data_IF_017022674831
#
_entry.id   IF_017022674831
#
_cell.length_a   1.000
_cell.length_b   1.000
_cell.length_c   1.000
_cell.angle_alpha   90.00
_cell.angle_beta   90.00
_cell.angle_gamma   90.00
#
_symmetry.space_group_name_H-M   'P 1'
#
loop_
_entity.id
_entity.type
_entity.pdbx_description
1 polymer ?
#
# COMPACT_ATOMS: atom_id res chain seq x y z
N UNK A 1 -16.36 33.89 98.82
CA UNK A 1 -16.26 32.33 98.72
C UNK A 1 -16.47 32.11 97.72
N UNK A 2 -16.17 30.95 97.37
CA UNK A 2 -15.74 29.98 95.99
C UNK A 2 -15.07 30.94 94.63
N UNK A 3 -14.04 30.88 94.65
CA UNK A 3 -13.76 31.60 93.29
C UNK A 3 -13.49 30.39 92.33
N UNK A 4 -13.95 30.63 90.94
CA UNK A 4 -13.75 29.79 90.10
C UNK A 4 -12.77 30.24 88.32
N UNK A 5 -12.53 29.70 88.82
CA UNK A 5 -10.88 29.60 87.27
C UNK A 5 -11.44 29.67 86.06
N UNK A 6 -11.55 30.29 85.35
CA UNK A 6 -11.50 30.19 83.96
C UNK A 6 -10.48 29.65 82.83
N UNK A 7 -10.30 28.24 83.04
CA UNK A 7 -9.19 27.58 81.90
C UNK A 7 -9.47 28.34 80.77
N UNK A 8 -8.69 29.30 80.03
CA UNK A 8 -8.58 29.50 78.39
C UNK A 8 -7.80 28.64 77.67
N UNK A 9 -8.20 27.48 76.78
CA UNK A 9 -8.44 26.52 75.86
C UNK A 9 -8.02 27.22 74.57
N UNK A 10 -6.59 27.51 73.99
CA UNK A 10 -6.37 28.25 72.94
C UNK A 10 -6.30 27.01 72.26
N UNK A 11 -7.48 26.92 70.87
CA UNK A 11 -7.45 25.98 69.71
C UNK A 11 -6.40 26.70 68.94
N UNK A 12 -5.53 25.76 68.58
CA UNK A 12 -4.43 26.38 67.58
C UNK A 12 -5.12 25.60 66.25
N UNK A 13 -5.76 26.38 64.94
CA UNK A 13 -6.40 25.92 64.47
C UNK A 13 -5.09 25.21 63.54
N UNK A 14 -4.80 24.14 62.94
CA UNK A 14 -3.92 24.18 61.72
C UNK A 14 -4.58 24.03 60.34
N UNK A 15 -4.27 25.36 59.56
CA UNK A 15 -4.83 25.30 58.66
C UNK A 15 -4.11 24.32 57.40
N UNK A 16 -4.29 22.68 57.06
CA UNK A 16 -3.58 21.98 55.95
C UNK A 16 -4.15 23.15 54.61
N UNK A 17 -3.25 23.51 53.69
CA UNK A 17 -3.53 24.03 52.20
C UNK A 17 -3.05 22.79 51.86
N UNK A 18 -4.74 21.64 50.71
CA UNK A 18 -4.92 21.37 50.14
C UNK A 18 -4.12 22.10 49.09
N UNK A 19 -2.90 21.83 48.29
CA UNK A 19 -2.39 21.92 47.03
C UNK A 19 -3.70 21.69 46.21
N UNK A 20 -4.67 21.51 45.85
CA UNK A 20 -5.17 21.00 44.72
C UNK A 20 -3.99 21.21 43.43
N UNK A 21 -3.07 20.23 42.85
CA UNK A 21 -3.01 20.27 41.58
C UNK A 21 -4.06 19.96 40.99
N UNK A 22 -4.26 21.74 39.86
CA UNK A 22 -4.87 21.88 39.00
C UNK A 22 -4.47 20.51 38.37
N UNK A 23 -5.36 20.19 37.68
CA UNK A 23 -5.14 19.22 36.21
C UNK A 23 -4.16 20.08 34.82
N UNK A 24 -3.46 19.72 34.53
CA UNK A 24 -2.46 20.54 33.76
C UNK A 24 -3.28 20.45 32.79
N UNK A 25 -3.66 21.97 31.94
CA UNK A 25 -4.83 21.99 31.02
C UNK A 25 -3.72 21.33 29.31
N UNK A 26 -4.87 20.43 28.98
CA UNK A 26 -4.29 19.94 27.89
C UNK A 26 -4.63 20.64 26.87
N UNK A 27 -3.35 21.63 26.70
CA UNK A 27 -3.25 22.83 25.26
C UNK A 27 -3.25 21.64 23.74
N UNK A 28 -4.96 21.28 23.69
CA UNK A 28 -5.08 20.91 22.13
C UNK A 28 -4.03 21.58 21.54
N UNK A 29 -3.18 21.01 20.54
CA UNK A 29 -2.65 21.51 19.58
C UNK A 29 -3.36 21.32 18.23
N UNK A 30 -3.76 22.48 17.89
CA UNK A 30 -4.61 22.32 16.26
C UNK A 30 -3.88 22.34 15.49
N UNK A 31 -3.88 21.80 14.19
CA UNK A 31 -3.25 21.18 13.48
C UNK A 31 -4.00 21.82 11.98
N UNK A 32 -3.29 22.99 11.22
CA UNK A 32 -4.26 23.38 10.14
C UNK A 32 -2.86 22.83 8.59
N UNK A 33 -3.76 21.91 8.02
CA UNK A 33 -2.65 21.10 6.81
C UNK A 33 -2.63 22.35 5.86
N UNK A 34 -1.85 22.40 5.12
CA UNK A 34 -1.72 23.35 3.79
C UNK A 34 -2.40 22.66 2.93
N UNK A 35 -2.66 24.08 1.94
CA UNK A 35 -3.56 23.55 0.75
C UNK A 35 -3.22 22.32 -0.44
N UNK A 36 -1.77 22.63 -0.68
CA UNK A 36 -1.57 21.18 -0.76
C UNK A 36 -0.39 20.42 -0.51
N UNK A 37 0.32 19.62 -0.99
CA UNK A 37 1.77 18.52 -0.22
C UNK A 37 2.43 19.29 -0.55
N UNK A 38 2.88 20.56 0.15
CA UNK A 38 3.99 21.13 0.36
C UNK A 38 4.50 21.39 1.63
N UNK A 39 5.75 21.16 2.09
CA UNK A 39 6.19 21.77 3.09
C UNK A 39 7.55 21.94 2.86
N UNK A 40 7.76 23.37 3.54
CA UNK A 40 9.64 23.65 3.56
C UNK A 40 9.66 24.27 4.67
N UNK A 41 10.88 24.12 4.76
CA UNK A 41 11.76 24.92 6.03
C UNK A 41 13.02 26.12 5.32
N UNK A 42 12.85 27.03 5.86
CA UNK A 42 14.50 27.79 5.17
C UNK A 42 13.89 28.09 3.56
N UNK A 43 12.75 28.08 2.99
CA UNK A 43 12.68 28.53 1.89
C UNK A 43 13.11 26.84 0.94
N UNK A 44 13.28 25.94 1.53
CA UNK A 44 14.01 24.90 0.97
C UNK A 44 12.61 23.29 1.20
N UNK A 45 12.12 23.11 0.20
CA UNK A 45 11.55 21.83 0.18
C UNK A 45 11.93 20.66 1.11
N UNK A 46 11.11 20.34 2.14
CA UNK A 46 11.48 19.19 3.29
C UNK A 46 10.22 17.98 2.75
N UNK A 47 9.84 17.65 1.78
CA UNK A 47 9.47 16.46 0.72
C UNK A 47 9.99 15.80 0.27
N UNK A 48 10.39 14.54 0.69
CA UNK A 48 11.44 13.53 -0.11
C UNK A 48 11.17 12.54 -0.08
N UNK A 49 10.70 11.79 -1.48
CA UNK A 49 10.67 10.29 -2.07
C UNK A 49 11.21 9.76 -3.35
N UNK A 50 12.21 10.75 -3.78
CA UNK A 50 12.82 9.72 -5.29
C UNK A 50 13.14 8.15 -4.93
N UNK A 51 13.40 8.01 -3.97
CA UNK A 51 13.71 6.18 -4.06
C UNK A 51 12.34 5.57 -3.98
N UNK A 52 10.92 6.20 -3.49
CA UNK A 52 9.64 5.31 -4.03
C UNK A 52 9.32 5.79 -5.61
N UNK A 53 9.26 6.76 -6.19
CA UNK A 53 9.31 6.97 -7.41
C UNK A 53 10.42 6.16 -8.48
N UNK A 54 11.29 5.73 -7.95
CA UNK A 54 12.28 4.94 -8.69
C UNK A 54 11.92 3.53 -8.89
N UNK A 55 11.35 3.21 -7.59
CA UNK A 55 10.71 1.76 -7.51
C UNK A 55 9.38 1.69 -7.97
N UNK A 56 8.37 2.43 -8.33
CA UNK A 56 7.54 2.53 -8.66
C UNK A 56 8.00 2.33 -10.37
N UNK A 57 9.12 3.39 -11.04
CA UNK A 57 9.07 3.26 -12.82
C UNK A 57 9.51 2.08 -12.92
N UNK A 58 10.59 1.28 -11.77
CA UNK A 58 11.34 -0.11 -11.89
C UNK A 58 9.79 -1.12 -12.45
N UNK A 59 8.90 -1.19 -11.42
CA UNK A 59 7.56 -1.65 -11.18
C UNK A 59 7.10 -1.33 -12.74
N UNK A 60 6.48 -0.49 -13.04
CA UNK A 60 6.41 -0.31 -14.45
C UNK A 60 7.14 -1.27 -15.64
N UNK A 61 8.36 -0.36 -15.70
CA UNK A 61 9.25 -1.52 -16.72
C UNK A 61 9.30 -2.85 -16.83
N UNK A 62 9.53 -3.31 -15.28
CA UNK A 62 9.75 -4.79 -15.46
C UNK A 62 8.26 -5.09 -15.63
N UNK A 63 6.53 -4.58 -15.37
CA UNK A 63 5.50 -5.44 -15.74
C UNK A 63 5.85 -5.36 -17.33
N UNK A 64 5.84 -4.35 -17.81
CA UNK A 64 6.25 -4.47 -19.46
C UNK A 64 6.57 -5.63 -19.97
N UNK A 65 8.22 -5.78 -19.46
CA UNK A 65 8.94 -6.84 -19.71
C UNK A 65 8.53 -8.39 -19.38
N UNK A 66 7.86 -8.87 -18.04
CA UNK A 66 6.82 -9.89 -17.74
C UNK A 66 5.93 -9.86 -19.00
N UNK A 67 5.50 -9.04 -19.70
CA UNK A 67 4.72 -9.26 -21.24
C UNK A 67 5.51 -9.38 -22.64
N UNK A 68 6.84 -9.26 -22.32
CA UNK A 68 7.53 -9.12 -23.61
C UNK A 68 8.33 -10.15 -23.70
N UNK A 69 8.40 -11.47 -24.60
CA UNK A 69 8.96 -12.50 -24.49
C UNK A 69 10.40 -12.10 -25.19
N UNK A 70 11.53 -11.08 -24.51
CA UNK A 70 12.33 -10.93 -25.04
C UNK A 70 13.72 -10.59 -24.07
N UNK A 71 13.51 -11.05 -22.72
CA UNK A 71 14.18 -11.08 -21.67
C UNK A 71 14.28 -12.79 -20.88
N UNK A 72 15.44 -13.14 -21.04
CA UNK A 72 16.12 -13.98 -19.62
C UNK A 72 15.40 -13.70 -18.68
N UNK A 73 15.45 -15.14 -17.85
CA UNK A 73 14.68 -15.07 -16.36
C UNK A 73 16.06 -15.00 -15.50
N UNK A 74 17.04 -14.42 -16.16
CA UNK A 74 18.65 -13.74 -14.91
C UNK A 74 18.46 -12.32 -15.01
N UNK A 75 17.73 -11.83 -16.73
CA UNK A 75 17.79 -10.20 -16.73
C UNK A 75 16.47 -10.44 -15.99
N UNK A 76 15.15 -10.57 -15.85
CA UNK A 76 14.18 -10.06 -14.85
C UNK A 76 14.54 -10.37 -13.60
N UNK A 77 15.08 -11.47 -13.19
CA UNK A 77 16.18 -11.73 -11.63
C UNK A 77 16.51 -10.16 -11.29
N UNK A 78 17.89 -10.03 -12.12
CA UNK A 78 18.58 -8.27 -11.62
C UNK A 78 17.70 -7.24 -12.02
N UNK A 79 16.23 -7.29 -12.78
CA UNK A 79 15.73 -6.11 -12.86
C UNK A 79 14.85 -5.81 -11.60
N UNK A 80 14.07 -7.34 -10.90
CA UNK A 80 13.46 -7.52 -9.64
C UNK A 80 14.80 -7.10 -8.46
N UNK A 81 15.49 -8.14 -8.19
CA UNK A 81 16.08 -8.49 -6.76
C UNK A 81 17.57 -7.24 -7.00
N UNK A 82 18.21 -7.23 -7.69
CA UNK A 82 19.44 -6.38 -8.28
C UNK A 82 19.17 -5.14 -8.50
N UNK A 83 17.96 -4.65 -9.01
CA UNK A 83 17.71 -3.49 -9.42
C UNK A 83 18.36 -2.96 -10.70
N UNK A 84 18.78 -3.64 -11.35
CA UNK A 84 19.56 -3.35 -12.55
C UNK A 84 19.38 -4.17 -13.97
N UNK A 85 19.57 -3.67 -15.30
CA UNK A 85 18.82 -4.09 -16.37
C UNK A 85 17.69 -3.31 -16.89
N UNK A 86 17.29 -1.99 -16.30
CA UNK A 86 16.01 -1.33 -16.59
C UNK A 86 17.13 -0.34 -17.97
N UNK A 87 15.61 0.15 -18.61
CA UNK A 87 16.33 1.02 -20.06
C UNK A 87 16.60 2.63 -19.35
N UNK A 88 15.67 2.89 -18.44
CA UNK A 88 16.16 4.14 -17.73
C UNK A 88 17.66 3.77 -16.68
N UNK A 89 18.67 3.95 -16.96
CA UNK A 89 19.96 4.12 -16.34
C UNK A 89 19.77 4.61 -14.86
N UNK A 90 19.15 5.75 -15.11
CA UNK A 90 18.62 6.44 -13.76
C UNK A 90 18.43 5.66 -12.59
N UNK A 91 17.58 4.34 -13.27
CA UNK A 91 16.93 3.53 -12.08
C UNK A 91 18.14 3.14 -11.51
N UNK A 92 18.46 1.98 -12.23
CA UNK A 92 20.46 1.04 -11.83
C UNK A 92 20.94 2.04 -10.62
N UNK A 93 20.96 3.41 -11.00
CA UNK A 93 22.01 4.64 -10.67
C UNK A 93 21.42 4.69 -8.84
N UNK A 94 19.84 4.87 -9.18
CA UNK A 94 19.12 5.18 -7.80
C UNK A 94 19.92 4.09 -6.48
N UNK A 95 20.16 2.76 -6.83
CA UNK A 95 20.61 1.60 -6.06
C UNK A 95 19.22 1.31 -5.15
N UNK A 96 18.07 0.98 -5.63
CA UNK A 96 17.06 1.15 -5.45
C UNK A 96 16.62 -0.26 -5.92
N UNK A 97 15.91 -1.17 -5.36
CA UNK A 97 15.95 -2.21 -5.34
C UNK A 97 13.98 -2.86 -5.15
N UNK A 98 13.58 -3.78 -6.27
CA UNK A 98 12.34 -4.01 -5.85
C UNK A 98 12.06 -4.75 -4.82
N UNK A 99 12.65 -5.77 -5.09
CA UNK A 99 12.69 -7.12 -4.10
C UNK A 99 12.69 -7.23 -2.29
N UNK A 100 14.03 -6.09 -2.66
CA UNK A 100 14.16 -5.92 -0.70
C UNK A 100 12.72 -4.99 -0.43
N UNK A 101 12.31 -4.74 -1.37
CA UNK A 101 10.76 -3.88 -0.50
C UNK A 101 9.37 -4.93 -0.67
N UNK A 102 9.57 -6.15 -1.42
CA UNK A 102 8.51 -6.90 -1.68
C UNK A 102 8.40 -7.43 0.05
N UNK A 103 7.37 -7.67 0.37
CA UNK A 103 6.81 -8.47 1.34
C UNK A 103 7.87 -8.47 2.79
N UNK A 104 8.27 -7.01 3.27
CA UNK A 104 9.58 -7.15 4.15
C UNK A 104 8.82 -6.28 5.37
N UNK A 105 7.84 -6.50 5.42
CA UNK A 105 7.02 -5.38 6.56
C UNK A 105 7.30 -7.19 7.71
N UNK A 106 6.85 -6.52 9.14
CA UNK A 106 6.89 -8.14 9.80
C UNK A 106 6.00 -8.48 10.10
N UNK A 107 4.86 -8.05 9.25
CA UNK A 107 3.53 -9.13 8.68
C UNK A 107 3.42 -9.98 8.10
N UNK A 108 4.49 -9.92 7.13
CA UNK A 108 4.61 -10.38 5.78
C UNK A 108 4.84 -12.03 5.99
N UNK A 109 4.75 -12.76 5.62
CA UNK A 109 4.60 -14.29 5.34
C UNK A 109 6.27 -14.44 4.44
N UNK A 110 7.40 -15.33 4.90
CA UNK A 110 8.27 -15.39 4.36
C UNK A 110 8.24 -15.87 2.93
N UNK A 111 7.05 -16.58 2.81
CA UNK A 111 6.90 -16.95 1.93
C UNK A 111 6.26 -16.70 0.34
N UNK A 112 5.52 -15.46 0.09
CA UNK A 112 5.76 -14.32 -0.14
C UNK A 112 6.21 -14.07 -1.44
N UNK A 113 7.69 -13.57 -1.06
CA UNK A 113 8.51 -12.86 -1.95
C UNK A 113 8.97 -14.14 -2.45
N UNK A 114 9.72 -15.36 -2.10
CA UNK A 114 9.25 -16.42 -3.20
C UNK A 114 8.18 -17.06 -4.45
N UNK A 115 6.91 -16.57 -4.02
CA UNK A 115 6.21 -16.52 -5.20
C UNK A 115 6.02 -15.33 -6.15
N UNK A 116 6.69 -14.24 -6.21
CA UNK A 116 7.28 -13.07 -7.23
C UNK A 116 8.54 -14.20 -7.98
N UNK A 117 9.55 -14.50 -6.99
CA UNK A 117 10.44 -15.00 -8.49
C UNK A 117 9.83 -16.26 -8.76
N UNK A 118 8.95 -17.01 -8.09
CA UNK A 118 8.57 -18.38 -9.25
C UNK A 118 7.81 -17.87 -10.44
N UNK A 119 7.40 -16.06 -10.24
CA UNK A 119 6.17 -16.04 -11.71
C UNK A 119 7.47 -15.73 -12.87
N UNK A 120 8.47 -14.90 -12.35
CA UNK A 120 9.74 -14.91 -12.90
C UNK A 120 9.88 -16.10 -13.87
N UNK A 121 10.20 -17.15 -13.30
CA UNK A 121 10.43 -18.46 -13.60
C UNK A 121 9.63 -19.14 -14.61
N UNK A 122 8.33 -19.43 -14.12
CA UNK A 122 7.10 -19.53 -15.33
C UNK A 122 7.16 -18.77 -16.36
N UNK A 123 6.75 -17.40 -16.25
CA UNK A 123 6.98 -16.87 -17.62
C UNK A 123 8.05 -16.93 -18.53
N UNK A 124 9.38 -17.27 -17.91
CA UNK A 124 10.44 -17.44 -18.94
C UNK A 124 11.04 -19.05 -19.25
N UNK A 125 10.11 -19.68 -18.29
CA UNK A 125 10.04 -21.10 -18.67
C UNK A 125 9.09 -21.71 -19.32
N UNK A 126 8.11 -21.19 -19.09
CA UNK A 126 6.91 -22.34 -19.68
C UNK A 126 5.99 -20.49 -20.52
N UNK A 127 6.16 -19.73 -20.42
CA UNK A 127 5.40 -19.28 -21.38
C UNK A 127 6.18 -18.16 -22.66
N UNK A 128 7.31 -17.81 -22.21
CA UNK A 128 7.66 -16.91 -24.04
C UNK A 128 8.33 -18.30 -24.29
N UNK A 129 8.36 -19.42 -24.30
CA UNK A 129 9.24 -20.48 -25.50
C UNK A 129 7.73 -20.54 -26.57
N UNK A 130 6.72 -20.53 -25.56
CA UNK A 130 5.19 -21.13 -25.79
C UNK A 130 4.62 -19.88 -27.02
N UNK A 131 5.15 -18.57 -26.81
CA UNK A 131 4.19 -17.80 -27.20
C UNK A 131 3.51 -18.00 -28.81
N UNK A 132 4.09 -18.84 -29.88
CA UNK A 132 3.77 -18.78 -30.43
C UNK A 132 2.77 -20.15 -30.76
N UNK A 133 2.12 -21.18 -29.68
CA UNK A 133 1.53 -22.07 -29.31
C UNK A 133 -0.16 -21.15 -29.37
N UNK A 134 -1.31 -21.98 -29.75
CA UNK A 134 -2.44 -21.59 -29.09
C UNK A 134 -2.87 -21.87 -28.26
N UNK A 135 -2.86 -20.98 -27.21
CA UNK A 135 -3.12 -21.48 -25.78
C UNK A 135 -4.30 -22.29 -25.36
N UNK A 136 -4.40 -23.18 -24.79
CA UNK A 136 -5.44 -24.07 -24.39
C UNK A 136 -5.18 -24.30 -22.71
N UNK A 137 -6.13 -25.39 -22.00
CA UNK A 137 -5.96 -25.97 -20.50
C UNK A 137 -5.14 -26.87 -21.08
N UNK A 138 -3.75 -26.70 -19.69
CA UNK A 138 -2.67 -27.66 -19.69
C UNK A 138 -1.38 -26.81 -20.76
N UNK A 139 -2.01 -26.17 -21.60
CA UNK A 139 -0.67 -25.69 -22.94
C UNK A 139 -0.38 -23.95 -22.40
N UNK A 140 0.74 -23.61 -22.25
CA UNK A 140 1.13 -22.52 -22.87
C UNK A 140 0.89 -22.14 -23.52
N UNK A 141 0.79 -20.26 -24.15
CA UNK A 141 0.27 -19.25 -25.47
C UNK A 141 -0.41 -18.44 -25.47
N UNK A 142 -0.63 -18.14 -26.75
CA UNK A 142 -1.34 -17.18 -26.98
C UNK A 142 -2.65 -17.57 -27.31
N UNK A 143 -3.99 -16.70 -26.42
CA UNK A 143 -4.82 -17.22 -26.49
C UNK A 143 -5.65 -15.60 -26.75
N UNK A 144 -6.54 -15.54 -28.37
CA UNK A 144 -7.16 -14.67 -28.48
C UNK A 144 -8.73 -15.02 -28.71
N UNK A 145 -9.84 -14.00 -28.20
CA UNK A 145 -11.04 -13.98 -28.79
C UNK A 145 -11.65 -13.28 -29.46
N UNK A 146 -12.14 -14.15 -30.39
CA UNK A 146 -12.70 -14.06 -31.95
C UNK A 146 -13.44 -12.10 -31.85
N UNK A 147 -12.46 -11.20 -32.66
CA UNK A 147 -12.65 -10.20 -32.67
C UNK A 147 -12.66 -9.42 -31.16
N UNK A 148 -11.58 -9.80 -30.28
CA UNK A 148 -11.12 -9.32 -29.02
C UNK A 148 -10.20 -8.83 -28.74
N UNK A 149 -9.72 -9.31 -27.52
CA UNK A 149 -8.55 -9.25 -26.54
C UNK A 149 -7.86 -10.66 -27.12
N UNK A 150 -6.66 -10.32 -27.06
CA UNK A 150 -5.16 -11.36 -26.78
C UNK A 150 -4.36 -11.07 -25.30
N UNK A 151 -4.27 -12.75 -25.12
CA UNK A 151 -3.30 -12.43 -23.96
C UNK A 151 -2.89 -13.89 -23.88
N UNK A 152 -1.00 -13.59 -23.47
CA UNK A 152 -0.02 -14.24 -23.49
C UNK A 152 -0.48 -15.23 -21.87
N UNK A 153 -0.58 -16.31 -21.77
CA UNK A 153 -0.74 -17.15 -20.55
C UNK A 153 -0.34 -18.43 -20.35
N UNK A 154 0.06 -18.73 -19.43
CA UNK A 154 0.55 -20.20 -19.18
C UNK A 154 -0.92 -21.28 -19.26
N UNK A 155 -0.34 -23.04 -18.87
CA UNK A 155 -1.51 -23.27 -19.20
C UNK A 155 -2.46 -23.45 -18.23
N UNK A 156 -2.38 -22.35 -17.10
CA UNK A 156 -3.45 -22.19 -15.95
C UNK A 156 -4.41 -21.17 -16.39
N UNK A 157 -3.99 -20.47 -17.28
CA UNK A 157 -4.76 -19.33 -18.07
C UNK A 157 -4.11 -18.27 -17.22
N UNK A 158 -3.00 -18.10 -16.50
CA UNK A 158 -2.15 -16.77 -15.93
C UNK A 158 -1.75 -16.13 -16.92
N UNK A 159 -1.98 -14.73 -16.95
CA UNK A 159 -1.21 -13.73 -17.69
C UNK A 159 -0.47 -13.42 -16.54
N UNK A 160 1.00 -13.42 -16.58
CA UNK A 160 1.47 -13.39 -15.64
C UNK A 160 2.04 -11.99 -15.07
N UNK A 161 2.27 -11.57 -16.36
CA UNK A 161 2.57 -9.92 -15.58
C UNK A 161 1.53 -9.40 -15.01
N UNK A 162 0.47 -9.40 -15.05
CA UNK A 162 -0.95 -9.52 -14.23
C UNK A 162 -0.83 -9.68 -12.62
N UNK A 163 -0.50 -11.26 -12.59
CA UNK A 163 -0.42 -11.59 -11.24
C UNK A 163 0.57 -10.88 -10.44
N UNK A 164 1.65 -10.89 -11.03
CA UNK A 164 3.37 -10.27 -10.73
C UNK A 164 2.82 -8.39 -10.18
N UNK A 165 2.26 -7.37 -10.90
CA UNK A 165 1.99 -6.45 -10.97
C UNK A 165 1.00 -6.01 -9.90
N UNK A 166 -0.11 -6.85 -10.00
CA UNK A 166 -1.32 -6.20 -9.12
C UNK A 166 -1.01 -7.43 -7.80
N UNK A 167 -0.08 -7.99 -7.94
CA UNK A 167 0.26 -8.51 -6.08
C UNK A 167 1.08 -7.43 -5.50
N UNK A 168 2.25 -7.26 -6.54
CA UNK A 168 3.00 -5.66 -5.71
C UNK A 168 1.89 -4.46 -4.63
N UNK A 169 0.60 -4.71 -5.69
CA UNK A 169 0.20 -3.30 -4.70
C UNK A 169 -0.09 -3.85 -3.30
N UNK A 170 -0.23 -4.72 -2.84
CA UNK A 170 -0.47 -5.12 -1.53
C UNK A 170 1.18 -5.58 -1.00
N UNK A 171 1.89 -6.68 -1.45
CA UNK A 171 3.34 -7.08 -1.14
C UNK A 171 4.41 -5.76 -1.59
N UNK A 172 4.07 -4.66 -2.06
CA UNK A 172 5.12 -3.16 -2.07
C UNK A 172 4.04 -2.65 -1.23
N UNK A 173 3.17 -1.85 -1.98
CA UNK A 173 2.53 -0.49 -2.29
C UNK A 173 2.52 -0.85 -0.25
N UNK A 174 1.21 -1.65 0.01
CA UNK A 174 0.44 -1.55 1.34
C UNK A 174 1.63 -1.89 2.43
N UNK A 175 2.31 -3.08 1.83
CA UNK A 175 3.35 -3.32 3.42
C UNK A 175 4.22 -2.02 3.05
N UNK A 176 4.78 -1.41 2.44
CA UNK A 176 5.51 -0.38 2.75
C UNK A 176 4.25 0.83 3.44
N UNK A 177 3.41 1.24 2.90
CA UNK A 177 2.73 2.51 3.88
C UNK A 177 2.06 1.94 4.88
N UNK A 178 1.30 0.66 5.05
CA UNK A 178 0.75 0.35 6.12
C UNK A 178 1.68 -0.17 7.08
N UNK A 179 2.56 -0.68 6.63
CA UNK A 179 3.23 -1.91 7.96
C UNK A 179 4.41 -1.00 8.29
N UNK A 180 5.05 -0.36 7.40
CA UNK A 180 6.49 0.24 7.27
C UNK A 180 6.39 1.55 7.94
N UNK A 181 6.46 2.51 6.62
CA UNK A 181 6.11 3.66 6.57
C UNK A 181 5.41 4.77 7.78
N UNK A 182 4.23 4.51 8.18
CA UNK A 182 2.96 5.05 8.47
C UNK A 182 2.61 4.27 10.50
N UNK A 183 3.36 3.13 10.03
CA UNK A 183 3.65 2.76 11.72
C UNK A 183 4.10 3.53 12.69
N UNK A 184 3.45 3.50 13.84
CA UNK A 184 4.00 3.70 15.25
C UNK A 184 5.35 3.44 15.40
N UNK A 185 5.42 2.45 15.25
CA UNK A 185 7.12 1.43 15.42
C UNK A 185 8.15 1.75 14.31
N UNK A 186 7.74 2.39 13.78
CA UNK A 186 8.79 3.11 12.33
C UNK A 186 8.74 4.49 12.49
N UNK A 187 7.71 5.45 12.77
CA UNK A 187 7.40 6.79 13.01
C UNK A 187 8.12 7.18 14.38
N UNK A 188 7.93 6.49 15.25
CA UNK A 188 8.38 7.09 16.77
C UNK A 188 9.94 6.09 17.45
N UNK A 189 10.44 5.58 15.99
CA UNK A 189 11.55 4.23 16.20
C UNK A 189 12.65 5.09 17.00
N UNK A 190 13.48 4.91 17.81
CA UNK A 190 14.84 5.22 18.37
C UNK A 190 14.40 6.61 18.87
N UNK A 191 15.52 7.62 18.44
CA UNK A 191 14.87 8.91 18.91
C UNK A 191 14.52 9.62 17.85
N UNK A 192 13.70 9.50 17.07
CA UNK A 192 12.47 9.70 16.21
C UNK A 192 11.38 11.06 16.58
N UNK A 193 11.21 10.67 17.71
CA UNK A 193 10.10 11.70 18.55
C UNK A 193 11.09 12.95 18.99
N UNK A 194 12.17 12.44 19.81
CA UNK A 194 12.94 13.62 20.39
C UNK A 194 13.58 14.30 19.64
N UNK A 195 14.10 13.50 18.36
CA UNK A 195 14.39 14.57 16.75
C UNK A 195 13.82 15.42 16.43
N UNK A 196 12.57 15.04 16.13
CA UNK A 196 11.53 15.52 15.63
C UNK A 196 11.15 17.06 16.50
N UNK A 197 10.93 16.60 17.81
CA UNK A 197 10.71 17.77 18.72
C UNK A 197 11.80 19.05 18.79
N UNK A 198 13.27 18.57 18.72
CA UNK A 198 13.78 19.31 19.09
C UNK A 198 14.59 19.79 17.57
N UNK A 199 13.96 19.50 16.43
CA UNK A 199 14.08 20.08 14.74
C UNK A 199 15.65 19.57 14.42
N UNK A 200 16.14 18.73 14.70
CA UNK A 200 17.01 17.93 14.56
C UNK A 200 16.84 17.17 12.91
N UNK A 201 17.54 17.56 12.37
CA UNK A 201 17.62 17.34 10.65
C UNK A 201 18.24 16.29 10.60
N UNK A 202 18.12 15.21 9.09
CA UNK A 202 18.55 14.37 8.77
C UNK A 202 20.37 15.04 7.97
N UNK A 203 21.47 14.91 7.80
CA UNK A 203 22.82 15.27 7.96
C UNK A 203 22.75 15.54 6.52
N UNK A 204 22.83 16.85 6.40
CA UNK A 204 22.62 17.36 4.83
C UNK A 204 20.97 17.23 4.27
N UNK A 205 20.02 17.30 5.03
CA UNK A 205 18.89 17.69 4.32
C UNK A 205 18.09 18.70 4.90
N UNK A 206 16.82 19.08 4.73
CA UNK A 206 16.17 19.98 5.53
C UNK A 206 14.66 19.00 5.92
N UNK A 207 14.88 17.72 6.21
CA UNK A 207 13.58 16.96 6.68
C UNK A 207 14.10 16.44 8.12
N UNK A 208 13.30 16.41 9.17
CA UNK A 208 13.48 15.59 10.20
C UNK A 208 13.23 13.57 10.03
N UNK A 209 14.10 12.61 10.08
CA UNK A 209 13.83 11.09 10.22
C UNK A 209 12.25 11.04 9.90
N UNK A 210 11.22 11.50 11.11
CA UNK A 210 10.06 11.37 10.78
C UNK A 210 9.28 11.79 9.89
N UNK A 211 9.65 12.61 9.44
CA UNK A 211 9.21 14.02 8.36
C UNK A 211 9.53 12.78 7.13
N UNK A 212 10.32 12.74 7.01
CA UNK A 212 11.11 11.84 5.79
C UNK A 212 10.51 10.36 5.72
N UNK A 213 9.93 9.93 6.74
CA UNK A 213 9.19 8.46 6.68
C UNK A 213 8.07 8.33 6.39
N UNK A 214 7.41 9.47 6.58
CA UNK A 214 5.95 10.03 6.08
C UNK A 214 5.88 10.51 4.66
N UNK A 215 6.94 10.78 3.99
CA UNK A 215 7.19 11.21 3.09
C UNK A 215 7.20 10.53 1.97
N UNK A 216 7.84 9.21 2.49
CA UNK A 216 8.14 7.81 1.94
C UNK A 216 7.03 7.16 1.69
N UNK A 217 6.22 7.55 2.75
CA UNK A 217 4.91 6.74 2.69
C UNK A 217 4.31 7.22 1.41
N UNK A 218 4.18 8.93 1.56
CA UNK A 218 3.22 9.00 0.52
C UNK A 218 3.56 9.33 -0.69
N UNK A 219 4.88 8.97 -1.37
CA UNK A 219 5.70 8.48 -2.14
C UNK A 219 5.34 7.10 -3.34
N UNK A 220 5.14 6.27 -2.24
CA UNK A 220 4.37 4.97 -2.66
C UNK A 220 3.22 5.27 -3.72
N UNK A 221 2.36 6.04 -3.49
CA UNK A 221 1.25 6.43 -3.78
C UNK A 221 1.34 7.77 -5.25
N UNK A 222 1.79 8.50 -5.06
CA UNK A 222 1.68 9.74 -5.45
C UNK A 222 3.39 9.90 -6.06
N UNK A 223 4.04 9.30 -5.97
CA UNK A 223 5.66 9.23 -6.63
C UNK A 223 5.51 9.66 -7.87
N UNK A 224 4.82 8.86 -8.65
CA UNK A 224 5.11 9.14 -10.31
C UNK A 224 3.62 10.28 -10.83
N UNK A 225 3.21 11.43 -9.67
CA UNK A 225 2.38 12.48 -10.30
C UNK A 225 3.51 13.20 -10.83
N UNK A 226 2.93 13.90 -11.36
CA UNK A 226 3.48 15.42 -11.96
C UNK A 226 2.92 16.68 -11.15
N UNK A 227 1.77 16.23 -10.59
CA UNK A 227 0.91 17.49 -9.75
C UNK A 227 0.67 17.14 -8.22
N UNK A 228 1.69 17.16 -7.17
CA UNK A 228 1.51 16.69 -6.10
C UNK A 228 0.41 17.87 -5.90
N UNK A 229 -0.20 18.74 -6.02
CA UNK A 229 -1.30 19.63 -5.25
C UNK A 229 -2.41 19.40 -5.90
N UNK A 230 -3.24 17.85 -6.44
CA UNK A 230 -3.86 17.52 -6.50
C UNK A 230 -4.19 15.88 -5.61
N UNK A 231 -5.28 15.96 -5.33
CA UNK A 231 -5.78 14.08 -4.89
C UNK A 231 -6.28 12.94 -5.96
N UNK A 232 -6.04 13.40 -7.22
CA UNK A 232 -5.84 13.02 -8.65
C UNK A 232 -4.71 12.37 -8.93
N UNK A 233 -4.39 11.38 -9.78
CA UNK A 233 -2.79 10.79 -9.48
C UNK A 233 -3.07 10.84 -11.22
N UNK A 234 -2.16 11.39 -11.57
CA UNK A 234 -2.27 11.80 -12.89
C UNK A 234 -1.46 10.37 -13.75
N UNK A 235 -0.60 9.79 -12.77
CA UNK A 235 0.40 8.99 -13.39
C UNK A 235 1.91 9.33 -14.11
N UNK A 236 2.72 9.43 -13.98
CA UNK A 236 4.23 9.95 -14.31
C UNK A 236 4.15 9.38 -15.73
N UNK A 237 5.36 10.19 -16.30
CA UNK A 237 6.05 9.98 -18.00
C UNK A 237 6.21 8.66 -18.36
N UNK A 238 6.21 7.37 -17.39
CA UNK A 238 6.15 5.90 -17.71
C UNK A 238 5.13 5.54 -17.91
N UNK A 239 3.81 6.37 -18.16
CA UNK A 239 2.31 5.49 -17.71
C UNK A 239 2.00 4.63 -16.82
N UNK A 240 2.68 5.38 -15.75
CA UNK A 240 2.57 4.77 -14.61
C UNK A 240 1.17 4.12 -14.31
N UNK A 241 0.59 3.86 -14.48
CA UNK A 241 -1.06 3.27 -14.49
C UNK A 241 -1.28 1.63 -13.92
N UNK A 242 0.01 1.08 -13.05
CA UNK A 242 0.02 0.28 -12.71
C UNK A 242 0.10 -0.95 -11.35
N UNK A 243 0.40 0.37 -10.21
CA UNK A 243 -0.22 0.00 -9.63
C UNK A 243 -1.21 0.68 -8.49
N UNK A 244 -1.31 0.65 -7.17
CA UNK A 244 -2.39 0.99 -6.50
C UNK A 244 -3.16 2.75 -6.93
N UNK A 245 -2.43 3.60 -6.91
CA UNK A 245 -2.85 4.75 -7.42
C UNK A 245 -3.76 4.87 -8.82
N UNK A 246 -3.69 4.28 -10.01
CA UNK A 246 -4.57 3.80 -10.82
C UNK A 246 -5.88 3.79 -10.22
N UNK A 247 -6.21 2.53 -9.33
CA UNK A 247 -7.01 2.05 -9.00
C UNK A 247 -7.48 2.64 -7.47
N UNK A 248 -7.32 3.61 -6.84
CA UNK A 248 -7.58 4.74 -6.36
C UNK A 248 -8.47 5.46 -7.01
N UNK A 249 -8.23 6.14 -8.18
CA UNK A 249 -8.77 6.71 -9.06
C UNK A 249 -10.01 6.12 -9.46
N UNK A 250 -9.54 4.90 -10.02
CA UNK A 250 -10.75 3.98 -10.60
C UNK A 250 -11.78 3.60 -9.67
N UNK A 251 -11.93 3.49 -8.59
CA UNK A 251 -12.60 2.99 -7.67
C UNK A 251 -13.60 4.57 -6.99
N UNK A 252 -12.49 5.52 -6.88
CA UNK A 252 -13.53 7.08 -6.61
C UNK A 252 -14.30 7.60 -7.28
N UNK A 253 -14.35 7.11 -8.45
CA UNK A 253 -15.14 7.36 -9.83
C UNK A 253 -16.35 6.43 -10.09
N UNK A 254 -15.99 5.39 -9.04
CA UNK A 254 -17.42 4.17 -9.03
C UNK A 254 -17.47 3.85 -7.90
N UNK A 255 -16.73 3.10 -7.17
CA UNK A 255 -17.44 2.49 -5.82
C UNK A 255 -17.29 2.72 -4.24
N UNK A 256 -16.14 3.95 -4.73
CA UNK A 256 -15.53 4.57 -3.43
C UNK A 256 -15.56 5.92 -3.73
N UNK A 257 -16.58 7.02 -3.74
CA UNK A 257 -16.04 7.90 -4.27
C UNK A 257 -16.33 8.62 -2.82
N UNK A 258 -14.90 9.82 -3.39
CA UNK A 258 -14.40 11.17 -2.11
C UNK A 258 -12.99 9.90 -1.86
N UNK A 259 -12.66 9.04 -1.75
CA UNK A 259 -11.75 8.20 -1.26
C UNK A 259 -10.52 8.94 -1.62
N UNK A 260 -10.44 9.08 -2.93
CA UNK A 260 -8.77 9.97 -3.21
C UNK A 260 -8.87 11.37 -2.44
N UNK A 261 -9.95 11.96 -2.22
CA UNK A 261 -9.56 13.34 -1.41
C UNK A 261 -9.32 13.00 0.19
N UNK A 262 -10.06 11.91 0.85
CA UNK A 262 -9.86 11.56 2.00
C UNK A 262 -8.36 11.32 2.05
N UNK A 263 -7.52 10.69 1.36
CA UNK A 263 -6.36 10.06 1.25
C UNK A 263 -5.45 11.04 1.34
N UNK A 264 -5.85 11.84 0.21
CA UNK A 264 -4.81 13.12 -0.07
C UNK A 264 -4.67 14.15 1.45
N UNK A 265 -6.14 14.04 2.11
CA UNK A 265 -5.96 15.16 2.95
C UNK A 265 -5.59 14.43 4.57
N UNK A 266 -5.83 13.16 4.46
CA UNK A 266 -5.22 12.62 5.76
C UNK A 266 -3.53 12.72 5.25
N UNK A 267 -2.96 12.62 4.44
CA UNK A 267 -1.47 12.62 3.94
C UNK A 267 -1.00 13.79 4.28
N UNK A 268 -1.85 15.03 3.76
CA UNK A 268 -1.51 16.31 4.27
C UNK A 268 -1.77 16.66 5.84
N UNK A 269 -2.36 16.34 6.17
CA UNK A 269 -2.68 16.93 7.26
C UNK A 269 -2.26 16.13 8.61
N UNK A 270 -1.50 14.56 8.51
CA UNK A 270 -0.17 13.89 9.48
C UNK A 270 0.83 14.45 9.09
N UNK A 271 1.15 14.87 7.55
CA UNK A 271 2.62 15.49 7.30
C UNK A 271 2.52 16.95 8.00
N UNK A 272 1.25 17.60 8.28
CA UNK A 272 1.45 18.88 9.06
C UNK A 272 1.59 19.04 11.06
N UNK A 273 0.43 17.58 10.91
CA UNK A 273 0.81 16.93 12.80
C UNK A 273 2.17 16.65 12.79
N UNK A 274 2.98 16.24 12.17
CA UNK A 274 4.62 15.78 12.37
C UNK A 274 5.37 17.56 12.55
N UNK A 275 5.01 18.13 11.52
CA UNK A 275 5.75 19.65 11.85
C UNK A 275 5.06 20.29 12.98
N UNK A 276 3.93 20.19 13.37
CA UNK A 276 3.10 20.60 15.28
C UNK A 276 3.44 20.07 16.11
N UNK A 277 4.42 18.77 16.07
CA UNK A 277 4.81 17.85 16.99
C UNK A 277 3.08 16.99 17.57
N UNK A 278 2.21 17.48 16.88
CA UNK A 278 0.80 16.47 17.29
C UNK A 278 0.72 15.18 16.98
N UNK A 279 1.26 14.34 17.64
CA UNK A 279 1.62 12.74 17.26
C UNK A 279 0.14 12.26 17.52
N UNK A 280 -0.55 12.25 18.30
CA UNK A 280 -2.03 11.68 18.28
C UNK A 280 -2.85 12.20 16.87
N UNK A 281 -2.67 13.32 16.14
CA UNK A 281 -2.86 13.82 15.34
C UNK A 281 -3.09 13.15 13.86
N UNK A 282 -1.33 12.77 13.74
CA UNK A 282 -0.44 12.09 12.46
C UNK A 282 -0.82 10.82 12.53
N UNK A 283 -1.20 9.96 13.62
CA UNK A 283 -1.90 8.94 14.22
C UNK A 283 -2.96 7.98 13.69
N UNK A 284 -4.13 8.88 14.26
CA UNK A 284 -5.29 9.35 13.38
C UNK A 284 -5.60 9.46 12.08
N UNK A 285 -4.31 10.21 11.58
CA UNK A 285 -4.91 10.41 9.48
C UNK A 285 -3.97 9.29 9.13
N UNK A 286 -2.72 8.71 9.91
CA UNK A 286 -2.18 7.33 9.54
C UNK A 286 -3.28 6.37 9.10
N UNK A 287 -4.03 5.62 10.26
CA UNK A 287 -5.24 4.82 10.25
C UNK A 287 -6.31 5.13 8.57
N UNK A 288 -6.72 6.39 9.05
CA UNK A 288 -7.19 6.72 7.53
C UNK A 288 -7.04 6.36 6.49
N UNK A 289 -5.77 6.84 6.23
CA UNK A 289 -4.89 6.33 5.01
C UNK A 289 -4.64 4.81 5.23
N UNK A 290 -4.56 3.96 6.16
CA UNK A 290 -4.32 2.64 5.93
C UNK A 290 -6.17 2.12 5.78
N UNK A 291 -6.14 2.37 6.23
CA UNK A 291 -7.99 1.95 6.20
C UNK A 291 -8.54 1.94 4.82
N UNK A 292 -8.32 2.93 3.94
CA UNK A 292 -8.71 3.47 2.64
C UNK A 292 -8.05 2.63 1.60
N UNK A 293 -7.09 2.70 2.01
CA UNK A 293 -5.69 1.64 0.91
C UNK A 293 -6.41 0.25 1.04
N UNK A 294 -6.90 -0.21 2.20
CA UNK A 294 -7.09 -1.61 2.84
C UNK A 294 -8.18 -1.84 1.39
N UNK A 295 -9.18 -0.78 1.74
CA UNK A 295 -10.81 -0.61 1.10
C UNK A 295 -10.20 -0.90 -0.32
N UNK A 296 -9.24 -0.20 -0.89
CA UNK A 296 -9.48 -0.17 -2.63
C UNK A 296 -8.88 -1.54 -2.76
N UNK A 297 -7.95 -2.22 -1.92
CA UNK A 297 -7.28 -3.17 -2.19
C UNK A 297 -8.63 -4.56 -2.26
N UNK A 298 -9.32 -4.72 -1.32
CA UNK A 298 -10.59 -5.22 -1.06
C UNK A 298 -11.62 -5.50 -2.30
N UNK A 299 -11.90 -4.28 -2.46
CA UNK A 299 -13.06 -3.79 -3.44
C UNK A 299 -12.37 -3.93 -4.99
N UNK A 300 -11.38 -3.78 -5.06
CA UNK A 300 -10.46 -4.40 -6.36
C UNK A 300 -10.90 -6.02 -6.46
N UNK A 301 -10.58 -6.62 -5.70
CA UNK A 301 -10.04 -8.06 -5.20
C UNK A 301 -11.87 -8.46 -5.54
N UNK A 302 -12.94 -8.30 -4.98
CA UNK A 302 -14.30 -8.69 -5.69
C UNK A 302 -14.57 -7.92 -6.70
N UNK A 303 -14.56 -6.35 -7.16
CA UNK A 303 -14.84 -6.16 -8.59
C UNK A 303 -13.83 -7.03 -9.46
N UNK A 304 -12.94 -8.09 -9.98
CA UNK A 304 -12.51 -8.31 -10.68
C UNK A 304 -12.57 -10.16 -10.98
N UNK A 305 -12.80 -10.71 -9.22
CA UNK A 305 -13.52 -12.03 -9.19
C UNK A 305 -15.05 -11.84 -10.07
N UNK A 306 -15.80 -10.68 -9.91
CA UNK A 306 -17.28 -10.58 -10.32
C UNK A 306 -16.95 -10.41 -11.80
N UNK A 307 -15.90 -9.87 -11.79
CA UNK A 307 -15.72 -9.27 -13.48
C UNK A 307 -15.35 -10.85 -14.93
N UNK A 308 -14.43 -11.52 -13.74
CA UNK A 308 -13.86 -12.62 -14.43
C UNK A 308 -14.92 -14.09 -14.86
N UNK A 309 -15.70 -13.66 -13.57
CA UNK A 309 -17.32 -15.03 -13.80
C UNK A 309 -18.12 -14.06 -14.92
N UNK A 310 -18.42 -13.00 -15.00
CA UNK A 310 -19.01 -12.58 -16.59
C UNK A 310 -18.61 -12.54 -17.46
N UNK A 311 -17.38 -12.38 -17.35
CA UNK A 311 -16.72 -12.46 -18.69
C UNK A 311 -16.37 -14.00 -19.40
N UNK A 312 -16.38 -15.49 -18.03
CA UNK A 312 -16.37 -16.93 -18.39
C UNK A 312 -18.09 -17.00 -18.85
N UNK A 313 -19.19 -16.60 -18.39
CA UNK A 313 -20.46 -16.63 -19.12
C UNK A 313 -20.45 -15.84 -20.24
N UNK A 314 -20.21 -14.97 -20.74
CA UNK A 314 -20.33 -14.47 -21.55
C UNK A 314 -19.60 -15.49 -23.27
N UNK A 315 -18.43 -16.22 -22.94
CA UNK A 315 -17.72 -16.86 -23.88
C UNK A 315 -16.28 -16.27 -24.05
N UNK A 316 -16.34 -15.31 -23.27
CA UNK A 316 -14.96 -13.98 -23.43
C UNK A 316 -13.63 -14.75 -22.70
N UNK A 317 -13.28 -15.34 -23.32
CA UNK A 317 -12.11 -16.34 -22.52
C UNK A 317 -11.07 -15.69 -22.68
N UNK A 318 -10.27 -14.57 -23.33
CA UNK A 318 -9.45 -13.65 -23.01
C UNK A 318 -9.59 -12.86 -21.73
N UNK A 319 -10.54 -12.01 -22.21
CA UNK A 319 -10.65 -10.97 -21.02
C UNK A 319 -11.28 -11.78 -19.37
N UNK A 320 -11.97 -13.34 -19.36
CA UNK A 320 -11.75 -13.77 -18.20
C UNK A 320 -10.35 -14.01 -18.08
N UNK A 321 -9.32 -14.46 -18.61
CA UNK A 321 -8.12 -14.73 -18.13
C UNK A 321 -7.44 -13.22 -17.53
N UNK A 322 -7.47 -12.30 -18.56
CA UNK A 322 -7.03 -10.94 -17.79
C UNK A 322 -7.56 -10.55 -16.31
N UNK A 323 -9.13 -10.26 -16.46
CA UNK A 323 -9.81 -10.07 -15.11
C UNK A 323 -9.03 -11.11 -14.18
N UNK A 324 -9.32 -12.34 -14.37
CA UNK A 324 -9.02 -13.51 -13.35
C UNK A 324 -7.20 -13.28 -12.61
N UNK A 325 -6.46 -13.16 -13.64
CA UNK A 325 -5.02 -12.41 -13.41
C UNK A 325 -4.77 -11.23 -12.40
N UNK A 326 -5.77 -10.44 -12.64
CA UNK A 326 -5.69 -8.97 -12.17
C UNK A 326 -6.54 -9.22 -10.83
N UNK A 327 -7.47 -10.31 -10.61
CA UNK A 327 -8.13 -10.88 -9.48
C UNK A 327 -7.15 -11.10 -8.47
N UNK A 328 -6.25 -12.52 -9.50
CA UNK A 328 -5.31 -13.02 -8.39
C UNK A 328 -4.17 -12.38 -7.64
N UNK A 329 -3.61 -11.03 -8.30
CA UNK A 329 -2.83 -10.24 -7.82
C UNK A 329 -3.58 -9.37 -6.52
N UNK A 330 -4.84 -9.02 -6.51
CA UNK A 330 -5.54 -8.39 -5.67
C UNK A 330 -5.84 -9.37 -4.30
N UNK A 331 -6.53 -10.30 -4.45
CA UNK A 331 -6.51 -11.32 -3.70
C UNK A 331 -4.98 -11.43 -2.77
N UNK A 332 -3.79 -11.96 -3.84
CA UNK A 332 -2.58 -12.06 -2.83
C UNK A 332 -2.34 -10.79 -1.57
N UNK A 333 -2.58 -9.61 -2.61
CA UNK A 333 -2.59 -7.99 -1.43
C UNK A 333 -3.23 -8.16 -0.05
N UNK A 334 -4.78 -8.85 -0.41
CA UNK A 334 -5.46 -9.01 0.58
C UNK A 334 -4.87 -9.12 2.29
N UNK A 335 -3.91 -9.82 2.31
CA UNK A 335 -3.06 -9.99 3.51
C UNK A 335 -2.33 -9.22 4.19
N UNK A 336 -1.64 -7.94 3.21
CA UNK A 336 -1.42 -6.64 3.30
C UNK A 336 -2.28 -5.72 3.76
N UNK A 337 -3.40 -5.55 3.75
CA UNK A 337 -4.36 -4.80 4.26
C UNK A 337 -4.55 -4.58 5.47
N UNK A 338 -5.80 -3.83 6.27
CA UNK A 338 -5.56 -4.04 7.55
C UNK A 338 -7.14 -3.36 8.36
N UNK A 339 -7.26 -4.25 8.77
CA UNK A 339 -8.53 -4.11 9.62
C UNK A 339 -8.84 -3.15 10.36
N UNK A 340 -9.46 -2.16 10.72
CA UNK A 340 -9.31 -0.72 11.76
C UNK A 340 -9.62 -1.93 13.18
N UNK A 341 -10.53 -2.61 13.04
CA UNK A 341 -11.33 -3.15 14.75
C UNK A 341 -10.07 -3.75 15.28
N UNK A 342 -9.60 -4.67 14.58
CA UNK A 342 -8.55 -5.78 14.62
C UNK A 342 -7.04 -5.15 14.83
N UNK A 343 -6.80 -4.41 14.02
CA UNK A 343 -5.39 -3.67 14.12
C UNK A 343 -4.43 -4.64 13.37
N UNK A 344 -5.11 -5.96 12.37
CA UNK A 344 -4.54 -6.81 12.00
C UNK A 344 -4.91 -6.96 10.38
N UNK A 345 -4.66 -7.68 9.77
CA UNK A 345 -4.66 -7.68 8.24
C UNK A 345 -6.41 -8.36 7.87
N UNK A 346 -6.96 -8.20 6.90
CA UNK A 346 -8.17 -8.30 7.22
C UNK A 346 -8.41 -10.17 6.96
N UNK A 347 -7.35 -10.02 5.94
CA UNK A 347 -7.11 -11.88 5.75
C UNK A 347 -5.72 -12.51 5.84
N UNK A 348 -5.15 -13.24 7.10
CA UNK A 348 -4.26 -14.12 6.65
C UNK A 348 -3.63 -14.70 5.95
N UNK A 349 -2.31 -14.97 5.52
CA UNK A 349 -1.51 -15.98 4.86
C UNK A 349 -2.14 -16.98 4.17
N UNK A 350 -2.75 -17.84 5.25
CA UNK A 350 -3.20 -18.82 5.12
C UNK A 350 -4.69 -18.62 4.50
N UNK A 351 -5.10 -17.83 4.81
CA UNK A 351 -6.74 -17.79 3.95
C UNK A 351 -6.28 -17.12 2.89
N UNK A 352 -5.66 -16.11 2.32
CA UNK A 352 -5.40 -16.07 1.02
C UNK A 352 -4.85 -17.34 0.29
N UNK A 353 -3.79 -17.74 0.35
CA UNK A 353 -3.57 -19.27 0.02
C UNK A 353 -4.32 -20.17 -0.24
N UNK A 354 -5.14 -19.82 0.72
CA UNK A 354 -6.75 -21.09 0.42
C UNK A 354 -7.27 -20.63 -1.13
N UNK A 355 -7.48 -19.05 -1.05
CA UNK A 355 -8.27 -18.19 -1.97
C UNK A 355 -7.66 -18.60 -3.39
N UNK A 356 -6.58 -18.42 -3.23
CA UNK A 356 -5.70 -18.76 -4.40
C UNK A 356 -5.55 -19.99 -5.07
N UNK A 357 -5.51 -21.32 -4.39
CA UNK A 357 -5.76 -22.48 -4.16
C UNK A 357 -7.07 -22.71 -5.36
N UNK A 358 -7.54 -22.55 -4.36
CA UNK A 358 -9.60 -22.49 -5.38
C UNK A 358 -9.53 -21.77 -6.46
N UNK A 359 -8.97 -20.58 -6.85
CA UNK A 359 -8.66 -19.98 -8.43
C UNK A 359 -7.31 -20.42 -8.98
N UNK A 360 -6.72 -21.91 -8.87
CA UNK A 360 -5.47 -22.09 -9.57
C UNK A 360 -5.53 -22.41 -10.61
N UNK A 361 -6.48 -22.64 -11.28
CA UNK A 361 -6.69 -23.16 -13.00
C UNK A 361 -8.23 -22.11 -13.51
N UNK A 362 -7.44 -21.33 -14.13
CA UNK A 362 -8.37 -20.33 -15.17
C UNK A 362 -9.52 -20.79 -15.46
N UNK A 363 -8.84 -21.82 -16.17
CA UNK A 363 -9.94 -22.69 -17.08
C UNK A 363 -11.06 -23.53 -17.08
N UNK A 364 -11.24 -24.14 -15.65
CA UNK A 364 -12.01 -25.16 -14.93
C UNK A 364 -12.60 -24.57 -13.76
N UNK A 365 -12.32 -22.73 -13.06
CA UNK A 365 -12.98 -22.37 -11.87
C UNK A 365 -14.56 -22.27 -12.41
N UNK A 366 -15.25 -22.44 -11.51
CA UNK A 366 -17.25 -21.49 -12.15
C UNK A 366 -17.09 -20.67 -11.70
N UNK A 367 -18.12 -19.85 -12.55
CA UNK A 367 -18.14 -18.26 -12.16
C UNK A 367 -18.92 -18.05 -10.80
N UNK A 368 -19.54 -18.94 -10.75
CA UNK A 368 -20.72 -19.07 -9.20
C UNK A 368 -19.42 -19.40 -7.98
N UNK A 369 -18.42 -19.92 -8.39
CA UNK A 369 -17.26 -19.63 -7.09
C UNK A 369 -16.69 -18.55 -6.75
N UNK A 370 -16.44 -18.04 -8.19
CA UNK A 370 -15.73 -16.69 -7.69
C UNK A 370 -16.50 -15.73 -7.70
N UNK A 371 -18.01 -15.39 -7.98
CA UNK A 371 -18.89 -14.42 -7.08
C UNK A 371 -19.06 -14.64 -5.80
N UNK A 372 -19.03 -15.97 -5.15
CA UNK A 372 -19.16 -16.26 -3.85
C UNK A 372 -17.98 -15.71 -2.71
N UNK A 373 -16.95 -15.94 -3.61
CA UNK A 373 -16.06 -15.38 -2.91
C UNK A 373 -15.16 -13.97 -3.03
N UNK A 374 -15.89 -13.08 -4.28
CA UNK A 374 -16.11 -12.03 -3.85
C UNK A 374 -17.58 -11.16 -2.99
N UNK A 375 -18.11 -11.96 -2.76
CA UNK A 375 -19.50 -11.48 -1.82
C UNK A 375 -18.83 -11.80 -0.53
N UNK A 376 -17.72 -12.65 -0.43
CA UNK A 376 -17.36 -13.01 0.83
C UNK A 376 -16.27 -11.85 1.61
N UNK A 377 -15.48 -11.50 0.51
CA UNK A 377 -14.47 -10.32 0.37
C UNK A 377 -15.56 -8.83 1.07
N UNK A 378 -16.74 -8.69 -0.05
CA UNK A 378 -17.39 -7.96 0.46
C UNK A 378 -17.89 -7.63 2.18
N UNK A 379 -18.44 -8.73 1.98
CA UNK A 379 -18.36 -8.87 3.57
C UNK A 379 -18.10 -8.31 5.01
N UNK A 380 -16.38 -9.05 4.61
CA UNK A 380 -15.69 -9.07 5.54
C UNK A 380 -15.05 -7.74 5.35
N UNK A 381 -15.35 -7.09 3.93
CA UNK A 381 -14.50 -5.08 4.54
C UNK A 381 -16.06 -4.35 4.56
N UNK A 382 -16.86 -4.66 4.62
CA UNK A 382 -18.45 -4.04 4.82
C UNK A 382 -18.35 -3.45 3.74
N UNK A 383 -18.63 -3.51 2.50
CA UNK A 383 -19.21 -3.27 1.14
C UNK A 383 -20.79 -3.61 0.64
#
# INVERSE_FOLDING_TARGET
>A
MKNFKQLLVMFLGIFLFACEDDPAEVVEIVVTPPATYTFERDGQSTVSFSGQSARLEMAAELGTWLNTPMKTAAELDAMFNDGTGFGNPALAASGKKLGNKTASSSIASSTVKPQFDALIVDVTSNVFPNVANDASAGTPGTYTDPGGRTVIINGKGHEINQLFIKGLMGALVCDQIIWQYLSTGKLDGGTNVADNDAGTLVDGKSYTTMEHYWDEGFGYLYGLDTDLNTAEVEGGSSGGDVLVSKYMNKVNTSSLPGISQEIYDAFKHGRAAIVAGAYDVRDEQAEIVKTKLSHIIGRKAADYLKSGADKIDDGKWADAHHALSEGWGFILSLQFTKNPDTGSPYYSNAEVNSMLADIDDFWTVAPADLRSMATSIESKFGF
#
